data_IF_148606564662
#
_entry.id   IF_148606564662
#
_cell.length_a   1.000
_cell.length_b   1.000
_cell.length_c   1.000
_cell.angle_alpha   90.00
_cell.angle_beta   90.00
_cell.angle_gamma   90.00
#
_symmetry.space_group_name_H-M   'P 1'
#
loop_
_entity.id
_entity.type
_entity.pdbx_description
1 polymer ?
#
# COMPACT_ATOMS: atom_id res chain seq x y z
N UNK A 1 3.97 -11.17 -5.37
CA UNK A 1 4.29 -11.58 -4.82
C UNK A 1 4.43 -10.94 -3.40
N UNK A 2 4.00 -10.42 -2.92
CA UNK A 2 3.69 -9.45 -1.67
C UNK A 2 3.05 -8.13 -2.14
N UNK A 3 2.25 -7.56 -1.36
CA UNK A 3 1.49 -6.02 -1.07
C UNK A 3 1.75 -5.09 -0.13
N UNK A 4 2.86 -5.58 0.64
CA UNK A 4 3.81 -4.79 2.11
C UNK A 4 3.00 -4.76 2.95
N UNK A 5 1.78 -4.85 3.36
CA UNK A 5 0.95 -5.02 4.13
C UNK A 5 1.50 -6.24 5.16
N UNK A 6 0.83 -6.22 6.32
CA UNK A 6 0.77 -7.72 7.34
C UNK A 6 -0.28 -8.88 6.62
N UNK A 7 -1.07 -8.25 5.42
CA UNK A 7 -1.81 -9.42 4.65
C UNK A 7 -1.45 -9.23 3.36
N UNK A 8 -0.11 -8.59 2.86
CA UNK A 8 0.70 -8.33 1.49
C UNK A 8 0.82 -9.86 1.03
N UNK A 9 0.85 -10.70 1.99
CA UNK A 9 1.55 -11.89 1.28
C UNK A 9 -0.21 -13.27 1.14
N UNK A 10 -1.27 -12.58 1.29
CA UNK A 10 -2.45 -13.76 1.63
C UNK A 10 -2.99 -13.72 0.01
N UNK A 11 -3.01 -14.68 -0.40
CA UNK A 11 -3.43 -15.13 -2.04
C UNK A 11 -2.32 -15.03 -2.80
N UNK A 12 -1.26 -14.48 -1.90
CA UNK A 12 0.26 -14.61 -3.08
C UNK A 12 1.16 -15.64 -3.33
N UNK A 13 1.53 -16.07 -4.30
CA UNK A 13 2.94 -17.37 -4.01
C UNK A 13 4.14 -16.52 -3.33
N UNK A 14 4.58 -17.63 -2.78
CA UNK A 14 5.82 -17.49 -1.87
C UNK A 14 7.11 -16.71 -2.52
N UNK A 15 7.09 -15.73 -2.08
CA UNK A 15 8.58 -14.50 -2.62
C UNK A 15 9.40 -15.51 -2.77
N UNK A 16 10.00 -14.32 -4.13
CA UNK A 16 11.44 -15.17 -4.39
C UNK A 16 12.84 -14.27 -3.61
N UNK A 17 14.30 -15.41 -3.88
CA UNK A 17 15.27 -14.69 -2.97
C UNK A 17 15.13 -13.22 -2.71
N UNK A 18 15.90 -12.28 -2.18
CA UNK A 18 16.48 -10.89 -2.82
C UNK A 18 16.99 -10.77 -4.25
N UNK A 19 17.91 -11.54 -4.21
CA UNK A 19 19.08 -12.24 -5.48
C UNK A 19 17.55 -11.73 -6.66
N UNK A 20 16.98 -12.70 -6.59
CA UNK A 20 16.16 -13.21 -7.65
C UNK A 20 14.95 -12.13 -8.00
N UNK A 21 14.83 -11.23 -7.06
CA UNK A 21 13.58 -9.78 -6.98
C UNK A 21 14.67 -8.83 -7.77
N UNK A 22 15.78 -8.45 -7.11
CA UNK A 22 16.91 -7.18 -7.76
C UNK A 22 16.79 -8.02 -9.37
N UNK A 23 17.23 -9.35 -9.64
CA UNK A 23 17.86 -9.25 -11.21
C UNK A 23 15.62 -9.19 -11.86
N UNK A 24 15.13 -9.49 -11.50
CA UNK A 24 13.43 -9.45 -11.53
C UNK A 24 13.46 -7.96 -12.29
N UNK A 25 13.69 -7.11 -10.77
CA UNK A 25 13.52 -5.70 -10.93
C UNK A 25 14.35 -4.71 -11.97
N UNK A 26 16.11 -5.28 -11.84
CA UNK A 26 16.61 -4.72 -12.93
C UNK A 26 16.32 -5.26 -14.66
N UNK A 27 16.01 -6.12 -14.95
CA UNK A 27 15.35 -7.01 -16.34
C UNK A 27 14.22 -5.75 -16.66
N UNK A 28 12.90 -5.71 -16.10
CA UNK A 28 11.62 -4.75 -15.53
C UNK A 28 11.86 -3.57 -16.14
N UNK A 29 12.80 -3.12 -15.25
CA UNK A 29 13.53 -1.67 -15.58
C UNK A 29 14.12 -1.24 -16.68
N UNK A 30 15.45 -2.40 -17.52
CA UNK A 30 16.05 -2.07 -18.45
C UNK A 30 14.93 -2.21 -19.91
N UNK A 31 13.39 -2.81 -19.45
CA UNK A 31 12.74 -2.64 -20.67
C UNK A 31 11.80 -1.25 -21.16
N UNK A 32 12.02 -0.22 -19.90
CA UNK A 32 11.50 1.10 -19.85
C UNK A 32 11.76 2.17 -20.93
N UNK A 33 11.11 2.88 -21.38
CA UNK A 33 11.58 3.47 -22.00
C UNK A 33 12.31 4.68 -21.08
N UNK A 34 13.46 5.06 -21.26
CA UNK A 34 14.43 6.09 -20.18
C UNK A 34 13.67 7.61 -20.31
N UNK A 35 12.95 7.93 -20.99
CA UNK A 35 12.86 9.36 -21.45
C UNK A 35 11.57 9.18 -21.09
N UNK A 36 10.89 8.73 -20.16
CA UNK A 36 9.16 8.68 -19.47
C UNK A 36 9.43 8.34 -18.27
N UNK A 37 8.47 8.93 -17.20
CA UNK A 37 8.42 8.59 -15.93
C UNK A 37 8.36 7.23 -15.60
N UNK A 38 8.90 6.65 -14.34
CA UNK A 38 8.37 4.89 -14.27
C UNK A 38 7.02 5.44 -13.02
N UNK A 39 6.22 5.39 -12.90
CA UNK A 39 5.06 5.48 -11.37
C UNK A 39 5.27 4.14 -10.89
N UNK A 40 5.67 4.34 -9.90
CA UNK A 40 5.54 3.44 -8.46
C UNK A 40 5.37 3.29 -7.35
N UNK A 41 4.63 2.34 -6.44
CA UNK A 41 4.13 2.57 -5.29
C UNK A 41 5.15 3.10 -4.07
N UNK A 42 4.89 3.99 -3.15
CA UNK A 42 5.65 4.61 -2.14
C UNK A 42 5.79 3.52 -1.04
N UNK A 43 6.22 2.83 -1.14
CA UNK A 43 6.34 1.27 -0.33
C UNK A 43 7.65 1.70 0.28
N UNK A 44 8.22 1.00 1.60
CA UNK A 44 9.13 0.85 2.56
C UNK A 44 9.77 -0.19 1.69
N UNK A 45 11.48 0.14 2.03
CA UNK A 45 12.65 -0.37 1.29
C UNK A 45 12.61 -1.58 1.40
N UNK A 46 12.03 -2.49 2.73
CA UNK A 46 11.49 -4.11 2.67
C UNK A 46 10.20 -4.51 2.68
N UNK A 47 10.23 -4.72 1.59
CA UNK A 47 8.71 -5.59 0.71
C UNK A 47 8.59 -6.86 1.50
N UNK A 48 8.19 -7.59 2.57
CA UNK A 48 7.88 -8.76 2.95
C UNK A 48 9.24 -9.14 3.46
N UNK A 49 10.08 -9.96 2.83
CA UNK A 49 11.29 -10.60 2.82
C UNK A 49 12.28 -9.84 1.83
N UNK A 50 12.15 -8.99 1.17
CA UNK A 50 12.67 -8.30 -0.39
C UNK A 50 12.87 -7.05 0.37
N UNK A 51 14.57 -6.59 0.04
CA UNK A 51 14.99 -5.49 -0.18
C UNK A 51 15.05 -4.99 -1.70
N UNK A 52 14.75 -3.78 -1.75
CA UNK A 52 14.60 -2.65 -2.76
C UNK A 52 16.24 -2.34 -2.76
N UNK A 53 16.91 -2.67 -4.63
CA UNK A 53 18.83 -2.23 -4.03
C UNK A 53 18.64 -1.06 -3.72
N UNK A 54 20.15 -0.44 -3.03
CA UNK A 54 20.30 0.81 -2.53
C UNK A 54 19.83 1.61 -3.56
N UNK A 55 20.59 1.88 -4.50
CA UNK A 55 20.34 2.72 -5.89
C UNK A 55 19.02 3.09 -6.29
N UNK A 56 18.03 2.21 -6.28
CA UNK A 56 16.63 2.17 -6.32
C UNK A 56 16.10 3.04 -5.36
N UNK A 57 15.88 2.32 -3.70
CA UNK A 57 15.61 3.42 -2.71
C UNK A 57 16.02 4.67 -2.77
N UNK A 58 17.01 4.59 -3.18
CA UNK A 58 17.59 6.54 -3.06
C UNK A 58 16.98 7.07 -3.91
N UNK A 59 16.98 6.08 -5.44
CA UNK A 59 15.89 7.49 -6.29
C UNK A 59 14.46 7.81 -5.83
N UNK A 60 13.68 6.76 -4.84
CA UNK A 60 12.81 6.56 -4.40
C UNK A 60 12.32 7.89 -3.58
N UNK A 61 13.48 7.85 -2.67
CA UNK A 61 13.86 8.73 -1.62
C UNK A 61 13.79 10.09 -1.68
N UNK A 62 14.11 10.87 -3.39
CA UNK A 62 14.37 11.96 -3.96
C UNK A 62 12.85 12.46 -5.03
N UNK A 63 12.32 11.53 -5.25
CA UNK A 63 11.29 11.44 -6.01
C UNK A 63 10.03 12.52 -5.54
N UNK A 64 9.25 12.87 -6.58
CA UNK A 64 8.25 13.83 -5.98
C UNK A 64 7.14 12.57 -5.20
N UNK A 65 6.25 12.71 -4.78
CA UNK A 65 5.06 12.11 -4.08
C UNK A 65 3.70 12.67 -4.34
N UNK A 66 3.01 11.88 -4.98
CA UNK A 66 1.38 11.88 -5.23
C UNK A 66 0.70 11.21 -4.62
N UNK A 67 -0.13 11.67 -3.77
CA UNK A 67 -0.76 11.14 -2.29
C UNK A 67 -2.67 11.13 -3.16
N UNK A 68 -2.90 9.72 -3.75
CA UNK A 68 -4.37 9.74 -3.62
C UNK A 68 -4.78 9.71 -2.60
N UNK A 69 -6.26 10.83 -2.37
CA UNK A 69 -7.04 10.48 -1.43
C UNK A 69 -8.40 10.12 -2.14
N UNK A 70 -8.14 8.62 -1.46
CA UNK A 70 -9.49 7.89 -1.42
C UNK A 70 -10.60 7.51 -0.35
N UNK A 71 -11.76 8.28 -0.62
CA UNK A 71 -12.61 8.28 0.59
C UNK A 71 -13.14 6.73 1.53
N UNK A 72 -13.16 6.82 2.98
CA UNK A 72 -13.24 5.76 3.63
C UNK A 72 -13.98 4.64 3.08
N UNK A 73 -15.00 4.94 2.66
CA UNK A 73 -16.14 4.13 2.60
C UNK A 73 -15.57 3.30 1.29
N UNK A 74 -15.21 3.73 0.33
CA UNK A 74 -14.92 3.17 -1.00
C UNK A 74 -13.37 2.66 -1.00
N UNK A 75 -12.50 2.49 0.42
CA UNK A 75 -11.51 2.01 0.21
C UNK A 75 -12.21 0.54 1.23
N UNK A 76 -12.92 0.52 2.06
CA UNK A 76 -13.94 -0.74 2.98
C UNK A 76 -13.99 -1.33 1.46
N UNK A 77 -14.88 -1.00 1.12
CA UNK A 77 -15.49 -1.77 -0.16
C UNK A 77 -14.85 -2.63 -1.04
N UNK A 78 -13.73 -1.28 -1.53
CA UNK A 78 -12.34 -2.70 -2.19
C UNK A 78 -11.71 -3.54 -1.82
N UNK A 79 -11.54 -3.19 -0.03
CA UNK A 79 -10.46 -4.17 0.90
C UNK A 79 -11.48 -5.32 0.84
N UNK A 80 -12.95 -5.48 0.94
CA UNK A 80 -13.85 -6.32 0.97
C UNK A 80 -13.67 -7.46 -0.24
N UNK A 81 -13.66 -6.68 -1.46
CA UNK A 81 -13.41 -7.44 -2.36
C UNK A 81 -12.36 -8.02 -2.35
N UNK A 82 -11.18 -7.66 -2.22
CA UNK A 82 -9.90 -8.25 -1.56
C UNK A 82 -9.54 -9.16 -1.15
N UNK A 83 -9.81 -8.83 0.15
CA UNK A 83 -9.57 -9.96 1.51
C UNK A 83 -11.02 -10.54 2.04
N UNK A 84 -11.99 -10.24 1.77
CA UNK A 84 -13.57 -10.68 2.27
C UNK A 84 -13.74 -12.20 2.22
N UNK A 85 -12.86 -12.86 1.39
CA UNK A 85 -13.21 -13.94 0.41
C UNK A 85 -12.08 -15.20 1.02
N UNK A 86 -10.99 -14.33 2.29
CA UNK A 86 -9.97 -15.29 3.06
C UNK A 86 -10.90 -15.99 4.61
N UNK A 87 -10.11 -16.59 4.65
CA UNK A 87 -10.58 -17.82 5.95
C UNK A 87 -10.60 -16.84 7.21
N UNK A 88 -11.64 -16.83 7.70
CA UNK A 88 -11.76 -16.09 9.20
C UNK A 88 -9.98 -16.52 10.16
N UNK A 89 -9.90 -17.64 10.31
CA UNK A 89 -8.73 -17.74 10.66
C UNK A 89 -7.54 -17.09 10.57
N UNK A 90 -7.48 -16.97 8.96
CA UNK A 90 -6.45 -16.43 8.57
C UNK A 90 -6.24 -14.99 8.26
N UNK A 91 -7.22 -14.03 8.10
CA UNK A 91 -7.45 -12.83 8.44
C UNK A 91 -7.06 -12.76 10.23
N UNK A 92 -7.41 -13.18 10.92
CA UNK A 92 -7.44 -13.40 12.02
C UNK A 92 -6.17 -13.30 12.93
N UNK A 93 -5.23 -14.40 12.49
CA UNK A 93 -3.54 -14.64 12.54
C UNK A 93 -2.92 -13.42 11.70
N UNK A 94 -3.33 -12.63 10.41
CA UNK A 94 -2.48 -11.46 10.02
C UNK A 94 -3.04 -10.10 10.92
N UNK A 95 -4.00 -10.45 11.69
CA UNK A 95 -4.59 -9.07 12.64
C UNK A 95 -4.07 -9.23 13.90
N UNK A 96 -3.35 -10.36 14.76
CA UNK A 96 -2.72 -10.57 15.19
C UNK A 96 -1.38 -9.91 15.29
N UNK A 97 -0.58 -10.19 13.68
CA UNK A 97 0.94 -9.94 13.41
C UNK A 97 0.49 -8.50 14.00
N UNK A 98 -0.16 -7.63 13.30
CA UNK A 98 -0.61 -5.83 13.87
C UNK A 98 -0.86 -6.11 15.36
N UNK A 99 -1.14 -6.62 16.48
CA UNK A 99 -1.66 -6.48 17.82
C UNK A 99 -0.79 -5.18 18.55
N UNK A 100 0.96 -5.12 18.48
CA UNK A 100 1.48 -4.32 18.92
C UNK A 100 1.43 -2.88 18.41
N UNK A 101 1.15 -3.37 16.84
CA UNK A 101 0.59 -1.81 16.65
C UNK A 101 -0.41 -0.81 16.29
N UNK A 102 -1.82 -1.74 16.74
CA UNK A 102 -3.08 -1.35 16.71
C UNK A 102 -3.33 -1.10 17.93
N UNK A 103 -2.35 -1.73 19.06
CA UNK A 103 -2.92 -1.61 20.80
C UNK A 103 -3.64 -3.24 20.83
N UNK A 104 -3.67 -3.39 22.31
CA UNK A 104 -4.32 -4.51 22.77
C UNK A 104 -5.95 -4.27 22.65
N UNK A 105 -6.88 -2.85 22.85
CA UNK A 105 -7.95 -2.78 22.63
C UNK A 105 -8.60 -3.12 21.25
N UNK A 106 -8.09 -2.64 20.19
CA UNK A 106 -7.94 -2.30 19.03
C UNK A 106 -8.04 -3.66 18.59
N UNK A 107 -7.31 -4.41 18.61
CA UNK A 107 -6.79 -5.71 18.31
C UNK A 107 -7.84 -7.06 18.45
N UNK A 108 -8.18 -6.45 19.81
CA UNK A 108 -9.36 -7.73 20.82
C UNK A 108 -10.47 -7.30 19.85
N UNK A 109 -11.08 -6.04 19.82
CA UNK A 109 -12.06 -5.79 18.86
C UNK A 109 -12.47 -5.97 17.11
N UNK A 110 -11.03 -6.34 16.78
CA UNK A 110 -10.94 -6.45 15.06
C UNK A 110 -11.25 -7.72 14.96
N UNK A 111 -10.59 -8.36 16.19
CA UNK A 111 -10.93 -10.10 15.59
C UNK A 111 -12.22 -10.58 16.44
N UNK A 112 -12.68 -9.83 17.55
CA UNK A 112 -14.25 -10.04 17.54
C UNK A 112 -15.30 -9.73 16.61
N UNK A 113 -15.03 -8.81 15.59
CA UNK A 113 -15.63 -8.36 14.60
C UNK A 113 -15.37 -9.33 13.07
N UNK A 114 -14.29 -9.60 12.88
CA UNK A 114 -13.71 -10.90 12.42
C UNK A 114 -15.00 -12.34 12.75
N UNK A 115 -14.81 -12.57 13.93
CA UNK A 115 -15.48 -13.86 14.74
C UNK A 115 -17.37 -13.70 14.35
N UNK A 116 -17.78 -12.49 13.64
CA UNK A 116 -19.07 -12.21 14.26
C UNK A 116 -19.42 -12.07 12.79
N UNK A 117 -18.36 -12.27 11.34
CA UNK A 117 -18.44 -12.15 10.15
C UNK A 117 -18.73 -10.50 9.91
N UNK A 118 -18.36 -9.66 10.53
CA UNK A 118 -18.56 -7.98 10.31
C UNK A 118 -17.42 -7.79 9.66
N UNK A 119 -16.88 -8.13 8.74
CA UNK A 119 -15.85 -8.00 7.83
C UNK A 119 -15.79 -6.09 8.00
N UNK A 120 -16.43 -5.52 7.26
CA UNK A 120 -16.39 -4.16 7.28
C UNK A 120 -16.45 -3.42 8.80
N UNK A 121 -16.61 -3.66 9.95
CA UNK A 121 -15.98 -2.77 10.77
C UNK A 121 -14.48 -2.92 11.86
N UNK A 122 -14.09 -4.71 11.09
CA UNK A 122 -12.50 -5.05 11.24
C UNK A 122 -12.05 -4.55 10.39
N UNK A 123 -12.26 -4.04 9.17
CA UNK A 123 -11.35 -3.25 7.64
C UNK A 123 -11.68 -1.80 8.51
N UNK A 124 -12.66 -1.30 9.04
CA UNK A 124 -12.69 0.42 9.62
C UNK A 124 -11.73 0.48 10.69
N UNK A 125 -11.71 -0.77 11.66
CA UNK A 125 -10.41 -0.63 12.42
C UNK A 125 -8.90 -0.68 12.83
N UNK A 126 -8.90 -1.75 11.04
CA UNK A 126 -7.21 -1.62 10.99
C UNK A 126 -6.51 -0.37 10.01
N UNK A 127 -7.63 0.42 9.10
CA UNK A 127 -7.33 1.73 8.38
C UNK A 127 -7.14 2.83 9.57
N UNK A 128 -7.82 3.08 10.62
CA UNK A 128 -7.20 4.01 11.52
C UNK A 128 -5.88 3.89 12.06
N UNK A 129 -5.22 2.67 12.40
CA UNK A 129 -3.79 2.52 12.21
C UNK A 129 -3.08 2.37 10.92
N UNK A 130 -3.58 2.27 9.97
CA UNK A 130 -2.82 2.65 8.67
C UNK A 130 -2.60 4.20 8.47
N UNK A 131 -3.69 4.95 8.23
CA UNK A 131 -3.91 6.09 8.48
C UNK A 131 -2.98 7.09 8.99
N UNK A 132 -2.88 6.22 10.61
CA UNK A 132 -2.44 7.35 11.65
C UNK A 132 -0.58 6.64 10.55
N UNK A 133 -0.34 6.17 10.53
CA UNK A 133 1.15 5.71 9.52
C UNK A 133 1.04 6.27 8.24
N UNK A 134 0.50 6.03 7.36
CA UNK A 134 0.72 6.66 6.36
C UNK A 134 0.44 8.73 6.02
N UNK A 135 -0.46 8.94 6.93
CA UNK A 135 -0.51 10.43 7.92
C UNK A 135 1.01 10.18 7.96
N UNK A 136 1.60 10.22 9.12
CA UNK A 136 2.74 10.52 10.06
C UNK A 136 4.23 10.66 8.50
N UNK A 137 3.99 10.12 7.74
CA UNK A 137 4.74 9.37 6.39
C UNK A 137 4.73 11.03 5.22
N UNK A 138 3.08 11.33 5.43
CA UNK A 138 3.12 12.24 4.29
C UNK A 138 3.44 14.17 5.23
N UNK A 139 3.43 13.54 6.69
CA UNK A 139 3.89 15.07 7.31
C UNK A 139 5.26 14.82 6.91
N UNK A 140 6.45 14.03 7.51
CA UNK A 140 7.90 13.92 7.11
C UNK A 140 7.86 14.21 5.59
N UNK A 141 7.33 14.04 5.01
CA UNK A 141 7.69 14.27 3.11
C UNK A 141 6.85 15.20 2.31
N UNK A 142 6.43 16.25 3.44
CA UNK A 142 5.51 17.34 2.87
C UNK A 142 6.11 18.29 1.80
N UNK A 143 7.35 18.43 1.83
CA UNK A 143 8.19 18.77 1.02
C UNK A 143 8.26 18.78 -0.17
N UNK A 144 7.98 17.11 -0.78
CA UNK A 144 7.92 17.22 -2.23
C UNK A 144 6.62 15.76 -2.42
N UNK A 145 5.50 16.19 -1.32
CA UNK A 145 4.33 15.21 -1.70
C UNK A 145 3.34 16.65 -2.21
N UNK A 146 2.20 15.94 -2.78
CA UNK A 146 0.94 16.49 -3.71
C UNK A 146 -0.09 15.97 -2.81
N UNK A 147 -1.17 16.04 -2.13
CA UNK A 147 -2.38 15.40 -2.01
C UNK A 147 -2.99 15.68 -3.18
N UNK A 148 -3.87 14.95 -3.95
CA UNK A 148 -5.08 15.03 -5.01
C UNK A 148 -6.37 13.55 -4.59
N UNK A 149 -7.35 14.25 -4.92
CA UNK A 149 -8.80 13.58 -5.00
C UNK A 149 -8.21 12.19 -6.06
N UNK A 150 -8.89 11.21 -5.82
CA UNK A 150 -8.96 10.26 -6.90
C UNK A 150 -10.38 9.60 -6.89
N UNK A 151 -10.71 9.98 -7.98
CA UNK A 151 -12.65 9.42 -8.02
C UNK A 151 -12.27 7.91 -9.30
N UNK A 152 -12.96 6.67 -8.88
CA UNK A 152 -12.59 5.59 -8.84
C UNK A 152 -14.07 5.44 -9.77
N UNK A 153 -14.73 5.98 -9.70
CA UNK A 153 -15.88 5.95 -10.88
C UNK A 153 -15.24 6.51 -12.32
N UNK A 154 -14.34 7.77 -12.32
CA UNK A 154 -13.48 8.00 -13.66
C UNK A 154 -12.02 8.06 -13.49
N UNK A 155 -11.81 6.99 -13.67
CA UNK A 155 -10.27 6.56 -13.16
C UNK A 155 -9.48 7.03 -14.40
N UNK A 156 -9.79 7.43 -15.91
CA UNK A 156 -9.58 8.15 -16.43
C UNK A 156 -9.02 9.53 -16.84
N UNK A 157 -10.00 10.10 -15.97
CA UNK A 157 -9.70 11.46 -15.75
C UNK A 157 -9.44 11.56 -14.09
N UNK A 158 -9.19 10.79 -13.17
CA UNK A 158 -8.35 11.17 -12.15
C UNK A 158 -6.86 10.89 -12.68
N UNK A 159 -6.26 10.01 -13.30
CA UNK A 159 -4.84 9.88 -14.26
C UNK A 159 -4.87 11.41 -15.35
N UNK A 160 -5.28 11.54 -16.22
CA UNK A 160 -5.38 12.32 -16.38
C UNK A 160 -4.71 13.69 -15.69
N UNK A 161 -5.48 13.76 -14.50
CA UNK A 161 -5.31 14.80 -13.68
C UNK A 161 -3.79 14.45 -12.84
N UNK A 162 -3.57 13.87 -12.69
CA UNK A 162 -2.08 13.51 -12.03
C UNK A 162 -0.97 13.33 -12.95
N UNK A 163 -1.31 13.35 -14.15
CA UNK A 163 -0.46 13.48 -15.36
C UNK A 163 -0.31 14.96 -15.84
N UNK A 164 -0.98 15.32 -16.14
CA UNK A 164 -0.95 16.98 -15.95
C UNK A 164 -0.40 17.58 -14.28
N UNK A 165 -0.76 17.26 -13.58
CA UNK A 165 0.37 17.78 -12.13
C UNK A 165 1.35 17.38 -11.86
N UNK A 166 2.24 15.95 -12.85
CA UNK A 166 3.22 15.61 -12.91
C UNK A 166 4.17 16.65 -13.78
N UNK A 167 3.77 17.45 -14.91
CA UNK A 167 4.08 17.93 -16.13
C UNK A 167 4.54 18.99 -15.48
N UNK A 168 3.62 19.68 -14.20
CA UNK A 168 3.84 21.37 -13.82
C UNK A 168 4.83 21.10 -12.52
N UNK A 169 5.39 20.18 -12.65
CA UNK A 169 6.84 19.86 -11.38
C UNK A 169 7.89 19.72 -12.08
N UNK A 170 7.88 19.92 -13.33
CA UNK A 170 9.48 19.47 -13.78
C UNK A 170 10.06 20.67 -14.17
#
# INVERSE_FOLDING_TARGET
HHKGSAFGSLGQLPQPSTESFENELAWQLSQFDESKPVWIENESRLIGNCYLPDAFWNQMLHAPIFQIDVPLNVRIERLLIEYGHFDVAELTQRTEILRKKLGGQHANYAVEMLSQGNLQEWLSTLLVYYDKTYQYGSEKNAHRSVSMPFDWNDVNDSINQLLNQYEFRK
#
